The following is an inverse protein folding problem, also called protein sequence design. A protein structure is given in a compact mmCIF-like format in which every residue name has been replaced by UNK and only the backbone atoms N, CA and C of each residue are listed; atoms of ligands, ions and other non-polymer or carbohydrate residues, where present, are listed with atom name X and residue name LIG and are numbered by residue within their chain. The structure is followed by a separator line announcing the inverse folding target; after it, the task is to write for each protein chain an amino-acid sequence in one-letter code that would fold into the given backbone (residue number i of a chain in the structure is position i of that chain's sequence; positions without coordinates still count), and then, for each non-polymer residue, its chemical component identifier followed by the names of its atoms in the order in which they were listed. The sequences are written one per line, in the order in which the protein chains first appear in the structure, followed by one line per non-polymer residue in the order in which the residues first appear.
data_IF_143468618288
#
_entry.id   IF_143468618288
#
_cell.length_a   1.000
_cell.length_b   1.000
_cell.length_c   1.000
_cell.angle_alpha   90.00
_cell.angle_beta   90.00
_cell.angle_gamma   90.00
#
_symmetry.space_group_name_H-M   'P 1'
#
loop_
_entity.id
_entity.type
_entity.pdbx_description
1 polymer ?
#
# COMPACT_ATOMS: atom_id res chain seq x y z
N UNK A 1 14.52 0.89 -15.54
CA UNK A 1 14.19 0.40 -16.24
C UNK A 1 12.69 0.48 -17.02
N UNK A 2 12.29 0.18 -18.08
CA UNK A 2 11.53 0.33 -18.60
C UNK A 2 10.28 -1.07 -19.15
N UNK A 3 9.65 -1.26 -18.79
CA UNK A 3 8.53 -2.39 -19.21
C UNK A 3 7.29 -2.91 -18.45
N UNK A 4 6.59 -3.35 -18.90
CA UNK A 4 5.58 -4.23 -18.43
C UNK A 4 5.39 -5.16 -17.21
N UNK A 5 5.21 -5.09 -16.20
CA UNK A 5 4.90 -5.92 -15.13
C UNK A 5 3.29 -5.99 -14.65
N UNK A 6 3.45 -7.84 -13.60
CA UNK A 6 2.64 -8.07 -13.37
C UNK A 6 2.84 -8.97 -12.33
N UNK A 7 1.84 -8.92 -11.02
CA UNK A 7 1.86 -9.74 -10.20
C UNK A 7 0.52 -10.35 -9.56
N UNK A 8 0.77 -11.50 -8.64
CA UNK A 8 -0.42 -11.59 -7.92
C UNK A 8 -0.42 -11.50 -6.16
N UNK A 9 -1.33 -11.31 -5.32
CA UNK A 9 -0.97 -12.08 -4.38
C UNK A 9 -1.85 -12.34 -3.52
N UNK A 10 -2.22 -13.18 -2.15
CA UNK A 10 -2.89 -14.45 -1.59
C UNK A 10 -2.48 -13.49 -0.20
N UNK A 11 -3.19 -12.79 0.55
CA UNK A 11 -3.22 -12.58 1.94
C UNK A 11 -4.73 -13.11 3.47
N UNK A 12 -3.94 -13.29 4.37
CA UNK A 12 -5.10 -13.48 5.34
C UNK A 12 -4.83 -12.59 6.30
N UNK A 13 -6.06 -11.79 5.81
CA UNK A 13 -6.16 -10.27 6.74
C UNK A 13 -7.69 -10.53 7.88
N UNK A 14 -7.66 -9.96 8.75
CA UNK A 14 -8.70 -9.63 9.97
C UNK A 14 -10.09 -9.54 9.41
N UNK A 15 -10.91 -9.91 10.11
CA UNK A 15 -12.14 -9.68 10.27
C UNK A 15 -12.85 -9.23 11.55
N UNK A 16 -12.92 -8.29 11.59
CA UNK A 16 -13.33 -7.88 12.87
C UNK A 16 -14.77 -8.68 13.68
N UNK A 17 -15.58 -9.63 12.73
CA UNK A 17 -16.67 -10.53 13.57
C UNK A 17 -16.50 -11.35 12.49
N UNK A 18 -16.10 -12.12 12.32
CA UNK A 18 -15.82 -13.64 11.77
C UNK A 18 -15.02 -14.26 12.81
N UNK A 19 -15.47 -16.15 12.81
CA UNK A 19 -14.63 -16.77 13.34
C UNK A 19 -13.59 -16.99 12.55
N UNK A 20 -13.62 -17.07 11.10
CA UNK A 20 -13.11 -16.89 9.94
C UNK A 20 -11.71 -15.47 9.48
N UNK A 21 -10.74 -16.51 9.15
CA UNK A 21 -10.14 -15.03 8.54
C UNK A 21 -10.73 -14.55 7.00
N UNK A 22 -10.78 -13.64 6.60
CA UNK A 22 -11.02 -13.23 5.08
C UNK A 22 -9.40 -13.35 4.46
N UNK A 23 -10.03 -14.16 3.11
CA UNK A 23 -8.79 -13.62 2.41
C UNK A 23 -8.92 -13.16 1.38
N UNK A 24 -8.06 -12.22 0.95
CA UNK A 24 -7.46 -11.46 -0.12
C UNK A 24 -7.04 -12.02 -1.12
N UNK A 25 -7.24 -11.63 -2.50
CA UNK A 25 -6.68 -12.08 -3.48
C UNK A 25 -6.47 -11.01 -4.48
N UNK A 26 -5.16 -10.41 -4.89
CA UNK A 26 -5.30 -9.81 -5.65
C UNK A 26 -4.27 -9.59 -6.68
N UNK A 27 -4.34 -9.31 -7.62
CA UNK A 27 -3.55 -8.91 -9.05
C UNK A 27 -3.34 -7.59 -9.36
N UNK A 28 -2.20 -7.32 -10.22
CA UNK A 28 -2.31 -6.10 -11.04
C UNK A 28 -0.96 -6.12 -11.99
N UNK A 29 -1.35 -5.43 -12.93
CA UNK A 29 -0.66 -4.94 -14.24
C UNK A 29 0.08 -3.91 -14.49
N UNK A 30 1.01 -3.46 -15.26
CA UNK A 30 1.44 -2.20 -15.22
C UNK A 30 2.10 -2.03 -16.38
N UNK A 31 2.49 -0.85 -16.66
CA UNK A 31 3.94 -0.56 -17.62
C UNK A 31 4.64 1.00 -16.41
N UNK A 32 5.97 0.68 -16.53
CA UNK A 32 6.71 1.63 -15.73
C UNK A 32 7.98 1.78 -17.17
N UNK A 33 7.67 3.74 -16.95
CA UNK A 33 8.57 4.47 -17.91
C UNK A 33 10.29 5.47 -17.03
N UNK A 34 11.34 5.12 -16.56
CA UNK A 34 12.26 5.79 -16.17
C UNK A 34 12.53 6.82 -16.99
N UNK A 35 12.54 7.89 -16.96
CA UNK A 35 13.17 9.34 -17.85
C UNK A 35 14.44 9.28 -17.36
N UNK A 36 14.91 9.36 -16.30
CA UNK A 36 16.08 9.48 -15.77
C UNK A 36 16.83 8.45 -14.64
N UNK A 37 17.55 8.10 -14.39
CA UNK A 37 18.66 7.39 -12.95
C UNK A 37 17.54 8.04 -12.07
N UNK A 38 16.68 8.65 -11.60
CA UNK A 38 16.24 9.29 -10.20
C UNK A 38 14.70 10.11 -10.48
N UNK A 39 14.19 9.61 -12.12
CA UNK A 39 12.99 9.49 -12.12
C UNK A 39 12.25 9.27 -13.15
N UNK A 40 10.92 8.47 -12.74
CA UNK A 40 10.25 7.42 -12.92
C UNK A 40 8.52 7.77 -12.79
N UNK A 41 7.57 6.83 -13.16
CA UNK A 41 6.63 7.39 -14.29
C UNK A 41 6.13 5.89 -14.06
N UNK A 42 5.17 5.38 -13.08
CA UNK A 42 4.45 3.92 -13.78
C UNK A 42 2.67 4.42 -13.43
N UNK A 43 2.29 2.90 -14.00
CA UNK A 43 0.65 3.59 -14.38
C UNK A 43 0.43 2.05 -14.00
N UNK A 44 -0.65 1.69 -13.14
CA UNK A 44 -1.15 0.48 -12.61
C UNK A 44 -1.99 -0.18 -12.70
N UNK A 45 -2.89 -0.66 -13.25
CA UNK A 45 -4.16 -1.70 -12.53
C UNK A 45 -4.04 -2.75 -11.55
N UNK A 46 -5.04 -2.23 -10.40
CA UNK A 46 -4.59 -3.23 -9.32
C UNK A 46 -6.26 -3.94 -9.20
N UNK A 47 -6.50 -4.78 -8.69
CA UNK A 47 -7.86 -5.85 -8.97
C UNK A 47 -7.90 -6.73 -7.54
N UNK A 48 -8.58 -6.20 -6.40
CA UNK A 48 -8.70 -7.35 -5.21
C UNK A 48 -9.79 -8.01 -4.60
N UNK A 49 -10.38 -8.99 -4.52
CA UNK A 49 -11.52 -10.00 -4.22
C UNK A 49 -11.22 -10.09 -3.32
N UNK A 50 -12.14 -10.29 -2.35
CA UNK A 50 -12.35 -10.96 -1.22
C UNK A 50 -13.91 -12.44 -1.31
N UNK A 51 -12.81 -13.59 -1.68
CA UNK A 51 -13.79 -14.34 -1.62
C UNK A 51 -14.29 -15.46 -0.21
N UNK A 52 -15.57 -15.15 -0.58
CA UNK A 52 -16.56 -15.77 0.41
C UNK A 52 -16.54 -14.63 1.76
N UNK A 53 -16.53 -13.26 1.43
CA UNK A 53 -16.68 -12.70 2.38
C UNK A 53 -17.50 -10.90 1.89
N UNK A 54 -18.16 -10.50 3.19
CA UNK A 54 -19.39 -9.99 2.63
C UNK A 54 -18.37 -8.61 2.18
N UNK A 55 -17.27 -7.92 2.24
CA UNK A 55 -16.82 -7.31 1.84
C UNK A 55 -16.37 -6.89 0.30
N UNK A 56 -16.98 -5.69 -0.32
CA UNK A 56 -16.85 -5.66 -1.89
C UNK A 56 -15.68 -6.04 -2.31
N UNK A 57 -15.16 -6.62 -3.31
CA UNK A 57 -14.82 -6.35 -4.34
C UNK A 57 -14.04 -5.33 -5.06
N UNK A 58 -12.78 -4.60 -5.28
CA UNK A 58 -12.36 -2.97 -5.69
C UNK A 58 -11.58 -3.42 -6.88
N UNK A 59 -11.80 -2.03 -7.58
CA UNK A 59 -10.53 -2.33 -8.63
C UNK A 59 -9.87 -0.88 -8.49
N UNK A 60 -8.82 -0.66 -8.73
CA UNK A 60 -7.84 0.69 -8.64
C UNK A 60 -7.29 1.06 -10.04
N UNK A 61 -6.83 2.64 -10.61
CA UNK A 61 -5.83 3.01 -10.97
C UNK A 61 -4.83 3.41 -10.05
N UNK A 62 -3.39 3.12 -10.38
CA UNK A 62 -2.62 3.84 -9.55
C UNK A 62 -1.36 4.66 -10.68
N UNK A 63 -1.49 5.72 -10.27
CA UNK A 63 -0.44 6.53 -10.87
C UNK A 63 0.68 6.75 -9.93
N UNK A 64 1.85 6.23 -10.09
CA UNK A 64 2.94 6.35 -9.23
C UNK A 64 4.15 7.88 -10.66
N UNK A 65 4.41 8.76 -9.92
CA UNK A 65 5.81 9.34 -10.12
C UNK A 65 6.78 9.51 -8.91
N UNK A 66 8.02 8.88 -8.84
CA UNK A 66 9.15 8.30 -8.23
C UNK A 66 10.25 9.83 -8.54
N UNK A 67 10.72 10.31 -7.56
CA UNK A 67 11.23 11.31 -7.64
C UNK A 67 12.58 11.65 -6.99
N UNK A 68 13.98 11.11 -7.28
CA UNK A 68 15.11 10.40 -6.09
C UNK A 68 14.10 9.66 -4.81
N UNK A 69 14.33 9.80 -3.85
CA UNK A 69 13.92 8.91 -2.72
C UNK A 69 12.38 9.08 -2.38
N UNK A 70 11.68 10.17 -3.04
CA UNK A 70 10.16 10.93 -2.66
C UNK A 70 9.51 9.97 -4.09
N UNK A 71 8.05 9.29 -3.44
CA UNK A 71 7.52 8.95 -4.63
C UNK A 71 5.69 9.50 -4.30
N UNK A 72 5.31 10.44 -5.33
CA UNK A 72 3.85 10.21 -5.16
C UNK A 72 3.16 9.28 -6.00
N UNK A 73 1.89 9.01 -5.01
CA UNK A 73 1.09 8.05 -5.90
C UNK A 73 -0.39 8.38 -5.42
N UNK A 74 -1.21 8.35 -7.02
CA UNK A 74 -2.84 8.46 -7.03
C UNK A 74 -3.19 7.17 -7.35
N UNK A 75 -4.27 7.39 -6.27
CA UNK A 75 -5.43 5.75 -6.44
C UNK A 75 -6.69 6.01 -6.81
N UNK A 76 -6.72 6.12 -7.99
CA UNK A 76 -8.13 6.30 -8.63
C UNK A 76 -9.13 5.02 -8.23
N UNK A 77 -9.73 5.08 -7.16
CA UNK A 77 -11.19 3.57 -6.99
C UNK A 77 -11.70 3.80 -8.16
N UNK A 78 -11.99 2.39 -8.36
CA UNK A 78 -13.35 1.98 -9.68
C UNK A 78 -14.35 2.11 -8.93
N UNK A 79 -15.55 2.29 -9.44
CA UNK A 79 -16.91 2.00 -8.72
C UNK A 79 -17.45 2.75 -7.47
N UNK A 80 -17.15 2.49 -6.45
CA UNK A 80 -17.41 3.14 -5.03
C UNK A 80 -16.20 3.10 -4.32
N UNK A 81 -15.37 2.83 -4.56
CA UNK A 81 -13.77 2.67 -3.71
C UNK A 81 -13.40 4.33 -3.55
N UNK A 82 -12.83 4.85 -2.52
CA UNK A 82 -12.19 5.86 -2.73
C UNK A 82 -11.30 6.47 -2.92
N UNK A 83 -10.89 7.22 -3.92
CA UNK A 83 -9.78 7.93 -3.94
C UNK A 83 -8.82 8.23 -3.21
N UNK A 84 -7.11 7.19 -3.55
CA UNK A 84 -6.37 7.95 -2.29
C UNK A 84 -5.21 8.45 -2.85
N UNK A 85 -4.45 9.14 -2.14
CA UNK A 85 -3.08 9.90 -2.05
C UNK A 85 -2.10 9.43 -1.55
N UNK A 86 -0.70 9.19 -2.07
CA UNK A 86 0.15 8.80 -0.66
C UNK A 86 1.32 9.40 -1.35
N UNK A 87 2.01 10.30 -0.45
CA UNK A 87 3.33 10.79 -0.53
C UNK A 87 4.20 10.04 0.12
N UNK A 88 5.42 9.31 0.18
CA UNK A 88 6.29 8.52 0.51
C UNK A 88 7.80 8.96 0.08
N UNK A 89 9.01 8.37 1.17
CA UNK A 89 10.27 8.93 1.55
C UNK A 89 11.28 7.79 2.04
N UNK A 90 11.52 7.58 1.29
CA UNK A 90 12.40 6.05 1.66
C UNK A 90 13.67 6.93 1.48
N UNK A 91 14.73 6.84 2.29
CA UNK A 91 16.16 6.92 2.86
C UNK A 91 17.08 5.45 3.26
N UNK A 92 18.44 5.22 1.75
CA UNK A 92 18.69 3.67 2.66
C UNK A 92 20.12 4.78 3.09
N UNK A 93 20.66 4.22 4.15
CA UNK A 93 21.79 4.03 4.75
C UNK A 93 22.46 2.52 5.29
N UNK A 94 23.83 2.78 5.06
CA UNK A 94 24.22 0.97 5.31
C UNK A 94 23.52 0.15 4.70
N UNK A 95 23.12 -0.92 5.97
CA UNK A 95 22.08 -2.21 5.39
C UNK A 95 20.59 -1.97 5.85
N UNK A 96 20.49 -0.60 5.80
CA UNK A 96 19.08 -0.15 6.47
C UNK A 96 18.37 0.79 5.56
N UNK A 97 16.79 0.40 5.40
CA UNK A 97 16.38 1.65 4.90
C UNK A 97 15.16 1.85 5.46
N UNK A 98 15.31 3.23 5.47
CA UNK A 98 13.65 4.22 6.46
C UNK A 98 12.91 4.67 5.53
N UNK A 99 11.49 4.30 5.92
CA UNK A 99 10.66 5.02 5.23
C UNK A 99 9.49 5.79 5.62
N UNK A 100 8.98 6.62 5.29
CA UNK A 100 7.79 7.64 5.74
C UNK A 100 7.19 7.63 5.00
N UNK A 101 5.60 7.11 5.49
CA UNK A 101 4.24 7.18 4.45
C UNK A 101 3.37 8.10 4.83
N UNK A 102 2.34 9.37 4.16
CA UNK A 102 1.76 9.91 4.20
C UNK A 102 0.65 9.72 3.62
N UNK A 103 -0.72 9.54 3.88
CA UNK A 103 -1.65 8.87 2.72
C UNK A 103 -3.21 9.81 3.33
N UNK A 104 -3.77 10.18 2.28
CA UNK A 104 -5.19 10.70 2.54
C UNK A 104 -6.32 10.29 1.57
N UNK A 105 -7.71 9.70 2.14
CA UNK A 105 -8.55 8.99 1.15
C UNK A 105 -9.56 10.18 1.65
N UNK A 106 -10.11 10.03 0.23
CA UNK A 106 -11.54 10.68 0.00
C UNK A 106 -12.33 9.43 0.51
N UNK A 107 -13.64 10.59 0.97
CA UNK A 107 -14.96 9.35 1.25
C UNK A 107 -15.39 8.67 0.13
N UNK A 108 -15.82 7.15 0.86
CA UNK A 108 -16.78 6.34 -0.31
C UNK A 108 -17.85 7.16 -0.99
N UNK A 109 -17.92 6.87 -2.43
CA UNK A 109 -18.44 7.59 -3.06
C UNK A 109 -20.35 7.63 -2.66
N UNK A 110 -20.73 6.83 -1.87
CA UNK A 110 -22.24 6.52 -1.20
C UNK A 110 -21.88 7.10 0.25
N UNK A 111 -20.74 7.53 0.94
CA UNK A 111 -20.42 7.90 2.40
C UNK A 111 -19.82 8.58 2.87
N UNK A 112 -20.34 9.93 2.88
CA UNK A 112 -19.51 11.21 2.95
C UNK A 112 -18.81 11.41 4.51
N UNK A 113 -18.94 10.46 5.41
CA UNK A 113 -18.30 10.32 6.48
C UNK A 113 -16.59 9.16 6.83
N UNK A 114 -16.40 8.91 5.86
CA UNK A 114 -15.01 7.92 5.59
C UNK A 114 -13.80 8.48 4.95
N UNK A 115 -13.69 9.64 4.98
CA UNK A 115 -12.48 10.08 4.78
C UNK A 115 -11.06 10.04 5.50
N UNK A 116 -10.13 10.35 5.26
CA UNK A 116 -9.05 10.13 6.54
C UNK A 116 -7.68 9.86 5.94
N UNK A 117 -6.77 9.99 6.88
CA UNK A 117 -5.39 10.11 6.74
C UNK A 117 -4.74 8.77 7.36
N UNK A 118 -3.92 8.47 6.95
CA UNK A 118 -2.78 7.40 7.30
C UNK A 118 -1.41 8.15 7.25
N UNK A 119 -0.57 7.29 8.89
CA UNK A 119 0.71 8.03 8.86
C UNK A 119 1.56 6.78 8.97
N UNK A 120 2.90 6.57 8.57
CA UNK A 120 3.14 5.13 8.90
C UNK A 120 4.96 5.73 8.82
N UNK A 121 5.43 4.94 9.95
CA UNK A 121 7.25 5.09 9.19
C UNK A 121 7.93 3.33 10.25
N UNK A 122 8.84 3.07 9.07
CA UNK A 122 9.25 2.21 9.21
C UNK A 122 10.94 2.32 9.15
N UNK A 123 11.81 1.11 9.45
CA UNK A 123 12.86 0.76 9.36
C UNK A 123 13.01 -0.91 8.88
N UNK A 124 13.67 -1.08 7.41
CA UNK A 124 14.05 -2.34 7.47
C UNK A 124 15.69 -2.51 7.61
N UNK A 125 16.09 -3.57 8.20
CA UNK A 125 17.75 -3.69 8.44
C UNK A 125 17.70 -5.10 7.03
N UNK A 126 19.07 -5.03 6.51
CA UNK A 126 19.24 -6.18 5.40
C UNK A 126 20.33 -6.92 6.00
N UNK A 127 19.68 -8.27 6.04
CA UNK A 127 21.17 -8.82 6.76
C UNK A 127 21.09 -10.29 5.98
N UNK A 128 22.01 -9.90 4.65
CA UNK A 128 22.41 -10.83 3.86
C UNK A 128 21.34 -11.17 2.86
N UNK A 129 20.80 -12.47 3.23
CA UNK A 129 19.39 -12.83 2.57
C UNK A 129 17.99 -12.88 3.53
N UNK A 130 18.34 -11.86 4.73
CA UNK A 130 16.84 -11.73 4.84
C UNK A 130 16.59 -9.64 5.20
N UNK A 131 15.56 -10.06 5.65
CA UNK A 131 15.51 -8.47 5.70
C UNK A 131 14.29 -8.91 6.73
N UNK A 132 14.50 -7.96 8.22
CA UNK A 132 14.07 -7.17 9.39
C UNK A 132 13.16 -6.11 9.30
N UNK A 133 11.81 -6.11 9.35
CA UNK A 133 11.29 -4.79 9.11
C UNK A 133 10.52 -4.67 10.82
N UNK A 134 10.64 -3.21 10.76
CA UNK A 134 9.92 -2.75 11.44
C UNK A 134 9.45 -1.60 11.22
N UNK A 135 7.61 -1.55 11.75
CA UNK A 135 6.57 -0.63 11.12
C UNK A 135 5.45 -0.31 12.07
N UNK A 136 5.12 1.12 12.03
CA UNK A 136 4.53 1.56 12.66
C UNK A 136 3.34 2.38 11.52
N UNK A 137 2.42 2.01 12.47
CA UNK A 137 1.52 2.87 10.91
C UNK A 137 -0.02 3.71 12.39
N UNK A 138 -0.49 4.78 11.75
CA UNK A 138 -1.43 5.61 12.20
C UNK A 138 -2.52 6.03 11.28
N UNK A 139 -4.19 5.83 11.76
CA UNK A 139 -4.70 6.17 10.93
C UNK A 139 -6.11 6.39 11.44
N UNK A 140 -5.94 8.06 11.31
CA UNK A 140 -6.85 8.70 11.12
C UNK A 140 -8.02 9.21 10.73
N UNK A 141 -9.45 8.55 11.22
CA UNK A 141 -10.34 8.80 10.71
C UNK A 141 -11.05 9.69 10.49
N UNK A 142 -11.37 10.93 10.17
CA UNK A 142 -11.73 12.45 9.85
C UNK A 142 -13.46 12.34 10.08
N UNK A 143 -13.65 12.30 11.68
CA UNK A 143 -15.22 12.33 12.18
C UNK A 143 -15.51 10.99 12.53
N UNK A 144 -14.50 10.30 12.54
CA UNK A 144 -15.30 9.09 13.23
C UNK A 144 -13.86 8.51 14.47
N UNK A 145 -14.15 9.17 15.31
CA UNK A 145 -13.32 8.34 16.13
C UNK A 145 -12.58 6.96 16.42
N UNK A 146 -13.66 6.14 16.46
CA UNK A 146 -13.86 4.89 16.83
C UNK A 146 -13.84 3.60 16.20
N UNK A 147 -12.87 4.73 14.57
CA UNK A 147 -12.49 4.20 13.39
C UNK A 147 -10.67 4.22 13.15
N UNK A 148 -10.28 5.35 14.07
CA UNK A 148 -9.18 5.81 14.78
C UNK A 148 -8.05 4.34 14.67
N UNK A 149 -6.79 4.16 14.55
CA UNK A 149 -6.35 2.80 14.81
C UNK A 149 -5.08 3.27 14.79
N UNK A 150 -4.28 2.22 14.71
CA UNK A 150 -2.51 2.55 15.33
C UNK A 150 -2.09 1.03 15.82
N UNK A 151 -0.79 0.72 15.19
CA UNK A 151 -0.33 -0.49 15.44
C UNK A 151 1.51 -0.55 14.88
N UNK A 152 1.58 -1.89 15.35
CA UNK A 152 3.27 -2.09 15.28
C UNK A 152 3.22 -3.16 14.41
N UNK A 153 3.95 -3.29 13.71
CA UNK A 153 4.25 -4.46 12.56
C UNK A 153 6.21 -5.09 13.19
N UNK A 154 5.94 -6.28 13.37
CA UNK A 154 7.28 -6.84 13.03
C UNK A 154 7.38 -7.97 11.48
N UNK A 155 8.33 -8.18 11.08
CA UNK A 155 8.51 -9.00 9.29
C UNK A 155 9.62 -9.46 9.64
N UNK A 156 10.02 -10.54 9.32
CA UNK A 156 11.25 -11.05 8.90
C UNK A 156 10.90 -11.80 7.39
N UNK A 157 11.55 -11.48 6.55
CA UNK A 157 11.49 -12.20 5.51
C UNK A 157 12.52 -12.60 4.96
N UNK A 158 12.55 -13.55 3.82
CA UNK A 158 13.93 -14.29 3.16
C UNK A 158 13.74 -13.81 1.50
N UNK A 159 15.01 -13.31 0.92
CA UNK A 159 14.68 -13.31 -0.24
C UNK A 159 15.48 -14.39 -0.99
N UNK A 160 15.15 -15.38 -1.97
CA UNK A 160 15.71 -16.60 -2.75
C UNK A 160 15.79 -16.32 -3.95
N UNK A 161 16.54 -16.03 -5.05
CA UNK A 161 16.93 -15.74 -5.95
C UNK A 161 16.76 -17.43 -6.93
N UNK A 162 16.25 -17.34 -7.47
CA UNK A 162 16.44 -18.99 -8.75
C UNK A 162 16.86 -18.39 -9.69
#
# INVERSE_FOLDING_TARGET
DNGFFSGAWIESCCSENSSYPTREIGFYAGYEKSFTENLALSLNYIGTNYPNSKIDNYDEIELNLSFYDFKISYFKGLDNFPDYYEFSYEYDFLNNSLYLIYGDFDSYKNNSKTNGSNYAFGIDTFMKDFTLSFFYYYFNANGLKDLDDDGVVFSLSKRTSF
#
